data_IF_626615112335
#
_entry.id   IF_626615112335
#
_cell.length_a   1.000
_cell.length_b   1.000
_cell.length_c   1.000
_cell.angle_alpha   90.00
_cell.angle_beta   90.00
_cell.angle_gamma   90.00
#
_symmetry.space_group_name_H-M   'P 1'
#
loop_
_entity.id
_entity.type
_entity.pdbx_description
1 polymer ?
#
# COMPACT_ATOMS: atom_id res chain seq x y z
N UNK A 1 18.81 31.86 -4.55
CA UNK A 1 18.69 30.72 -4.92
C UNK A 1 17.62 30.00 -6.12
N UNK A 2 15.95 30.43 -4.91
CA UNK A 2 14.84 29.98 -6.60
C UNK A 2 15.08 30.42 -7.23
N UNK A 3 15.20 32.17 -7.56
CA UNK A 3 14.80 32.76 -9.02
C UNK A 3 16.27 32.52 -9.84
N UNK A 4 17.28 32.37 -9.30
CA UNK A 4 18.79 32.33 -9.83
C UNK A 4 18.88 30.88 -10.80
N UNK A 5 17.68 30.11 -9.71
CA UNK A 5 17.39 28.27 -11.08
C UNK A 5 16.67 28.76 -11.99
N UNK A 6 15.42 29.37 -11.39
CA UNK A 6 14.65 30.16 -12.37
C UNK A 6 15.24 30.21 -14.01
N UNK A 7 16.31 31.45 -13.45
CA UNK A 7 16.42 32.40 -14.54
C UNK A 7 17.78 31.06 -15.28
N UNK A 8 18.48 30.32 -14.85
CA UNK A 8 19.33 29.55 -15.56
C UNK A 8 18.36 28.81 -15.99
N UNK A 9 17.23 28.21 -15.48
CA UNK A 9 17.07 27.10 -16.50
C UNK A 9 16.30 27.81 -17.94
N UNK A 10 15.59 29.08 -18.02
CA UNK A 10 15.60 30.08 -19.25
C UNK A 10 16.22 30.14 -19.70
N UNK A 11 17.83 30.40 -19.24
CA UNK A 11 18.65 30.61 -20.19
C UNK A 11 19.16 29.30 -21.31
N UNK A 12 18.77 28.20 -20.43
CA UNK A 12 19.20 26.77 -20.81
C UNK A 12 17.86 26.47 -22.15
N UNK A 13 16.73 27.29 -22.12
CA UNK A 13 15.86 26.96 -22.99
C UNK A 13 14.85 26.08 -22.37
N UNK A 14 14.86 26.01 -21.12
CA UNK A 14 14.08 24.92 -20.50
C UNK A 14 13.04 24.89 -19.72
N UNK A 15 11.62 24.76 -20.06
CA UNK A 15 10.40 24.82 -19.58
C UNK A 15 10.31 24.64 -18.06
N UNK A 16 9.74 25.21 -17.34
CA UNK A 16 9.44 25.24 -15.79
C UNK A 16 8.11 25.32 -15.37
N UNK A 17 7.55 24.87 -14.34
CA UNK A 17 6.25 25.70 -13.85
C UNK A 17 6.30 25.84 -12.49
N UNK A 18 5.35 26.04 -11.62
CA UNK A 18 5.40 26.04 -9.86
C UNK A 18 4.05 25.29 -9.63
N UNK A 19 4.42 24.31 -8.79
CA UNK A 19 3.32 23.61 -8.38
C UNK A 19 2.42 24.07 -7.68
N UNK A 20 1.16 24.03 -7.41
CA UNK A 20 0.22 24.78 -6.30
C UNK A 20 0.40 24.25 -4.86
N UNK A 21 1.16 22.91 -5.01
CA UNK A 21 1.93 22.32 -3.45
C UNK A 21 2.67 21.53 -3.77
N UNK A 22 2.71 20.21 -3.44
CA UNK A 22 4.12 19.81 -4.07
C UNK A 22 4.27 19.46 -5.21
N UNK A 23 5.77 19.22 -5.57
CA UNK A 23 6.21 19.23 -6.78
C UNK A 23 5.90 17.54 -7.70
N UNK A 24 6.18 16.60 -6.18
CA UNK A 24 6.30 15.52 -6.66
C UNK A 24 4.55 14.90 -7.61
N UNK A 25 3.45 15.55 -6.69
CA UNK A 25 2.21 15.36 -6.98
C UNK A 25 1.86 15.56 -8.26
N UNK A 26 2.16 17.32 -9.01
CA UNK A 26 2.33 17.91 -10.19
C UNK A 26 3.24 17.18 -10.88
N UNK A 27 3.92 16.28 -10.78
CA UNK A 27 4.80 15.39 -11.52
C UNK A 27 4.04 14.21 -12.02
N UNK A 28 3.69 13.53 -11.08
CA UNK A 28 2.84 12.57 -11.16
C UNK A 28 1.39 12.74 -12.27
N UNK A 29 1.17 14.12 -11.72
CA UNK A 29 -0.32 14.28 -12.83
C UNK A 29 0.10 14.50 -14.02
N UNK A 30 1.34 15.26 -14.57
CA UNK A 30 2.07 15.23 -15.93
C UNK A 30 1.98 14.11 -16.45
N UNK A 31 2.60 13.40 -15.57
CA UNK A 31 2.88 11.74 -16.17
C UNK A 31 1.42 10.66 -16.89
N UNK A 32 0.55 11.02 -15.61
CA UNK A 32 -0.23 10.72 -15.81
C UNK A 32 -1.11 10.79 -17.16
N UNK A 33 -1.18 12.17 -17.35
CA UNK A 33 -1.95 12.97 -18.20
C UNK A 33 -1.25 12.84 -19.76
N UNK A 34 0.20 12.31 -20.01
CA UNK A 34 1.30 11.87 -21.07
C UNK A 34 1.25 13.30 -21.27
N UNK A 35 1.85 14.72 -20.64
CA UNK A 35 2.54 15.67 -20.51
C UNK A 35 3.70 15.46 -20.66
N UNK A 36 4.39 14.21 -20.04
CA UNK A 36 5.55 13.82 -19.92
C UNK A 36 5.71 12.33 -19.82
N UNK A 37 6.91 11.71 -20.07
CA UNK A 37 6.66 10.56 -20.54
C UNK A 37 7.65 9.40 -18.72
N UNK A 38 7.54 10.36 -18.05
CA UNK A 38 8.03 9.39 -17.02
C UNK A 38 8.41 10.94 -15.82
N UNK A 39 8.46 10.65 -14.45
CA UNK A 39 8.90 11.47 -13.62
C UNK A 39 10.48 10.65 -13.15
N UNK A 40 11.52 12.03 -12.69
CA UNK A 40 12.95 11.73 -12.06
C UNK A 40 12.38 12.54 -10.63
N UNK A 41 12.81 11.76 -9.72
CA UNK A 41 12.48 12.02 -8.53
C UNK A 41 13.86 10.95 -7.80
N UNK A 42 14.07 11.25 -6.17
CA UNK A 42 14.28 10.29 -5.59
C UNK A 42 13.54 9.70 -4.47
N UNK A 43 12.14 10.89 -4.30
CA UNK A 43 11.42 10.44 -3.47
C UNK A 43 10.41 9.33 -4.03
N UNK A 44 9.80 8.55 -2.64
CA UNK A 44 8.97 7.58 -2.91
C UNK A 44 7.71 7.97 -2.86
N UNK A 45 7.33 9.25 -2.45
CA UNK A 45 5.70 10.01 -2.16
C UNK A 45 5.07 10.21 -4.26
N UNK A 46 5.70 9.93 -4.94
CA UNK A 46 5.48 10.35 -6.50
C UNK A 46 4.53 9.08 -6.61
N UNK A 47 4.99 7.74 -6.15
CA UNK A 47 4.48 6.33 -6.20
C UNK A 47 2.65 6.60 -5.73
N UNK A 48 2.42 7.15 -4.68
CA UNK A 48 1.53 7.42 -3.80
C UNK A 48 0.34 8.43 -4.23
N UNK A 49 0.94 9.45 -4.79
CA UNK A 49 0.52 10.73 -6.19
C UNK A 49 0.16 9.62 -7.57
N UNK A 50 0.73 8.90 -7.50
CA UNK A 50 -0.03 7.88 -8.60
C UNK A 50 0.59 7.96 -9.96
N UNK A 51 2.02 8.20 -9.86
CA UNK A 51 3.12 8.48 -10.81
C UNK A 51 3.42 6.51 -11.42
N UNK A 52 3.28 6.43 -12.70
CA UNK A 52 4.27 5.16 -13.22
C UNK A 52 4.77 4.85 -13.72
N UNK A 53 5.76 5.84 -14.32
CA UNK A 53 7.34 5.87 -14.65
C UNK A 53 8.10 6.84 -13.85
N UNK A 54 9.24 6.05 -12.99
CA UNK A 54 10.23 6.82 -11.89
C UNK A 54 11.37 6.75 -12.26
N UNK A 55 12.34 7.28 -12.48
CA UNK A 55 13.63 7.49 -12.44
C UNK A 55 14.86 7.76 -11.41
N UNK A 56 14.94 6.68 -10.94
CA UNK A 56 15.90 7.72 -9.64
C UNK A 56 17.31 7.11 -9.62
N UNK A 57 18.06 8.14 -8.78
CA UNK A 57 19.45 8.27 -8.40
C UNK A 57 20.07 9.08 -10.01
N UNK A 58 19.35 9.97 -10.89
CA UNK A 58 19.72 9.99 -12.57
C UNK A 58 20.60 10.92 -12.32
N UNK A 59 21.22 11.61 -11.23
CA UNK A 59 22.42 12.82 -10.79
C UNK A 59 23.50 12.16 -9.99
N UNK A 60 23.06 10.29 -9.76
CA UNK A 60 24.70 9.96 -8.91
C UNK A 60 25.62 9.57 -10.61
N UNK A 61 27.09 9.56 -9.65
CA UNK A 61 28.13 9.19 -10.63
C UNK A 61 28.49 7.65 -11.17
N UNK A 62 26.57 7.17 -11.09
CA UNK A 62 26.70 6.04 -11.78
C UNK A 62 26.58 5.90 -13.76
N UNK A 63 27.16 4.84 -14.11
CA UNK A 63 26.78 4.61 -15.27
C UNK A 63 25.24 4.27 -15.83
N UNK A 64 24.46 3.93 -14.79
CA UNK A 64 22.91 3.65 -14.86
C UNK A 64 21.78 4.33 -13.54
N UNK A 65 20.47 4.43 -14.44
CA UNK A 65 19.55 5.15 -13.41
C UNK A 65 18.85 3.65 -13.20
N UNK A 66 18.32 3.52 -12.27
CA UNK A 66 17.27 3.08 -11.69
C UNK A 66 15.96 3.65 -11.71
N UNK A 67 15.06 2.54 -12.43
CA UNK A 67 13.77 2.69 -13.04
C UNK A 67 13.06 1.65 -12.38
N UNK A 68 12.03 2.56 -11.81
CA UNK A 68 10.79 1.82 -11.36
C UNK A 68 9.53 1.81 -11.92
N UNK A 69 8.86 1.12 -12.21
CA UNK A 69 7.54 1.01 -12.73
C UNK A 69 6.48 0.15 -12.50
N UNK A 70 5.25 1.35 -11.93
CA UNK A 70 3.99 0.55 -11.48
C UNK A 70 4.06 -0.42 -11.70
N UNK A 71 3.25 -1.25 -12.84
CA UNK A 71 3.31 -2.14 -13.27
C UNK A 71 4.48 -3.35 -12.91
N UNK A 72 5.47 -3.40 -12.85
CA UNK A 72 6.05 -4.13 -12.12
C UNK A 72 6.18 -4.57 -10.44
N UNK A 73 6.32 -3.03 -10.15
CA UNK A 73 5.43 -3.16 -8.67
C UNK A 73 3.95 -4.12 -8.70
N UNK A 74 3.26 -3.45 -9.12
CA UNK A 74 2.05 -4.67 -9.20
C UNK A 74 2.23 -5.77 -9.12
N UNK A 75 2.94 -6.60 -10.53
CA UNK A 75 3.01 -7.58 -10.90
C UNK A 75 4.12 -8.40 -10.12
N UNK A 76 5.00 -8.13 -9.65
CA UNK A 76 6.02 -8.57 -8.81
C UNK A 76 5.84 -8.49 -7.08
N UNK A 77 5.11 -7.86 -6.43
CA UNK A 77 4.92 -7.25 -5.21
C UNK A 77 3.57 -7.68 -5.18
N UNK A 78 2.53 -7.35 -5.99
CA UNK A 78 1.55 -7.58 -5.57
C UNK A 78 0.84 -6.58 -5.01
N UNK A 79 1.32 -4.99 -5.18
CA UNK A 79 1.13 -3.88 -4.58
C UNK A 79 0.70 -2.66 -5.38
N UNK A 80 -0.89 -2.51 -5.34
CA UNK A 80 -1.72 -1.17 -5.85
C UNK A 80 -1.04 -0.01 -5.32
N UNK A 81 -1.38 1.18 -5.86
CA UNK A 81 -0.62 2.65 -5.58
C UNK A 81 -2.16 2.70 -3.69
N UNK A 82 -3.34 2.12 -3.83
CA UNK A 82 -4.38 2.43 -2.93
C UNK A 82 -3.32 1.25 -1.51
N UNK A 83 -3.13 0.01 -2.06
CA UNK A 83 -1.91 -0.40 -0.81
C UNK A 83 -0.78 0.58 -0.44
N UNK A 84 -0.09 0.55 -1.63
CA UNK A 84 1.39 1.62 -1.15
C UNK A 84 0.66 2.86 -0.14
N UNK A 85 -0.16 3.60 -0.56
CA UNK A 85 -0.89 4.18 0.57
C UNK A 85 -1.49 3.95 1.88
N UNK A 86 -2.27 2.86 1.88
CA UNK A 86 -1.70 1.74 3.37
C UNK A 86 -0.90 1.84 3.85
N UNK A 87 0.15 1.45 2.95
CA UNK A 87 1.44 1.33 4.06
C UNK A 87 2.14 2.47 4.27
N UNK A 88 1.72 3.59 3.44
CA UNK A 88 2.33 4.96 4.10
C UNK A 88 2.08 5.19 5.37
N UNK A 89 0.44 5.30 5.56
CA UNK A 89 0.14 5.23 7.09
C UNK A 89 0.20 4.79 7.86
N UNK A 90 1.27 3.16 7.42
CA UNK A 90 1.39 1.93 8.27
C UNK A 90 3.33 2.24 8.48
N UNK A 91 4.04 2.78 8.03
CA UNK A 91 5.67 2.90 8.12
C UNK A 91 5.72 4.38 8.44
N UNK A 92 4.84 5.37 8.36
CA UNK A 92 5.12 7.02 8.11
C UNK A 92 5.36 7.07 6.78
N UNK A 93 5.33 8.13 6.14
CA UNK A 93 5.54 9.58 5.16
C UNK A 93 5.67 10.86 6.13
N UNK A 94 5.79 11.63 4.82
CA UNK A 94 5.95 13.29 5.28
C UNK A 94 4.46 13.79 5.43
N UNK A 95 3.24 13.11 5.26
CA UNK A 95 2.44 13.11 5.82
C UNK A 95 1.32 12.87 7.45
N UNK A 96 2.41 11.46 7.66
CA UNK A 96 1.84 10.87 8.65
C UNK A 96 3.34 9.93 9.35
N UNK A 97 3.39 10.36 10.92
CA UNK A 97 4.51 9.26 11.35
C UNK A 97 4.71 8.10 11.10
N UNK A 98 3.38 6.86 11.17
CA UNK A 98 2.68 5.92 10.93
C UNK A 98 2.44 5.20 12.13
N UNK A 99 2.76 3.99 12.56
CA UNK A 99 2.65 3.35 13.61
C UNK A 99 4.30 2.46 13.97
N UNK A 100 4.37 3.18 15.77
CA UNK A 100 5.41 2.74 16.05
C UNK A 100 5.42 1.21 16.18
N UNK A 101 6.83 0.33 15.91
CA UNK A 101 6.64 -0.83 16.01
C UNK A 101 6.11 -1.82 14.80
N UNK A 102 5.84 -0.87 13.62
CA UNK A 102 5.40 -1.03 12.35
C UNK A 102 6.34 -1.07 11.51
N UNK A 103 7.61 -2.29 11.03
CA UNK A 103 7.83 -2.23 10.02
C UNK A 103 7.42 -2.90 8.62
N UNK A 104 8.52 -2.78 7.65
CA UNK A 104 7.71 -3.07 6.00
C UNK A 104 7.37 -4.31 6.04
N UNK A 105 8.03 -5.50 7.30
CA UNK A 105 7.71 -6.94 6.41
C UNK A 105 6.21 -6.80 7.43
N UNK A 106 5.81 -6.06 8.43
CA UNK A 106 4.29 -6.14 9.33
C UNK A 106 3.43 -5.60 8.44
N UNK A 107 4.04 -4.38 8.16
CA UNK A 107 3.01 -3.29 6.52
C UNK A 107 2.28 -4.37 5.85
N UNK A 108 3.26 -5.17 4.94
CA UNK A 108 2.87 -5.83 3.87
C UNK A 108 1.85 -7.06 4.09
N UNK A 109 2.67 -7.49 5.57
CA UNK A 109 1.81 -8.99 6.06
C UNK A 109 0.24 -7.53 6.18
N UNK A 110 -0.04 -6.73 6.94
CA UNK A 110 -1.26 -6.04 7.42
C UNK A 110 -2.07 -5.83 6.00
N UNK A 111 -1.39 -5.80 4.86
CA UNK A 111 -1.97 -5.07 4.22
C UNK A 111 -2.44 -6.45 3.06
N UNK A 112 -2.05 -7.11 3.08
CA UNK A 112 -2.69 -8.91 2.58
C UNK A 112 -3.58 -8.92 3.43
N UNK A 113 -3.66 -8.88 4.91
CA UNK A 113 -4.19 -9.41 5.70
C UNK A 113 -5.75 -9.09 5.73
N UNK A 114 -5.84 -7.63 5.59
CA UNK A 114 -6.88 -6.76 5.41
C UNK A 114 -7.20 -6.18 3.82
N UNK A 115 -7.34 -6.70 3.00
CA UNK A 115 -7.59 -6.61 1.68
C UNK A 115 -8.76 -5.33 1.43
N UNK A 116 -9.72 -5.94 2.79
CA UNK A 116 -10.67 -4.59 2.44
C UNK A 116 -10.65 -3.08 2.11
N UNK A 117 -11.67 -2.71 1.62
CA UNK A 117 -11.59 -0.97 1.12
C UNK A 117 -11.17 -0.34 2.87
N UNK A 118 -12.17 -0.93 4.14
CA UNK A 118 -12.10 -0.87 5.74
C UNK A 118 -11.18 -1.48 6.05
N UNK A 119 -10.15 -2.12 5.42
CA UNK A 119 -9.03 -3.44 6.50
C UNK A 119 -8.51 -2.33 7.51
N UNK A 120 -8.19 -0.84 6.79
CA UNK A 120 -7.06 -0.60 8.35
C UNK A 120 -7.96 -0.17 9.68
N UNK A 121 -9.39 0.23 9.41
CA UNK A 121 -10.23 0.18 10.21
C UNK A 121 -10.20 -1.10 10.73
N UNK A 122 -10.40 -2.14 10.57
CA UNK A 122 -11.05 -3.37 10.61
C UNK A 122 -9.37 -3.95 11.89
N UNK A 123 -8.17 -3.49 11.20
CA UNK A 123 -6.96 -3.82 11.73
C UNK A 123 -6.63 -3.17 13.22
N UNK A 124 -7.46 -1.90 13.02
CA UNK A 124 -7.53 -1.04 14.50
C UNK A 124 -8.02 -1.90 15.42
N UNK A 125 -9.48 -2.34 15.15
CA UNK A 125 -10.19 -2.49 15.75
C UNK A 125 -10.04 -4.27 16.26
N UNK A 126 -9.30 -4.78 15.51
CA UNK A 126 -8.65 -5.70 16.20
C UNK A 126 -7.40 -5.74 16.61
N UNK A 127 -6.20 -4.87 16.94
CA UNK A 127 -5.38 -4.63 18.13
C UNK A 127 -6.14 -4.02 19.18
N UNK A 128 -6.90 -3.34 19.07
CA UNK A 128 -7.50 -2.40 20.23
C UNK A 128 -8.51 -3.85 20.56
N UNK A 129 -9.19 -4.59 20.43
CA UNK A 129 -9.87 -6.07 21.08
C UNK A 129 -8.76 -6.44 22.27
N UNK A 130 -9.91 -6.65 23.02
CA UNK A 130 -9.79 -7.65 24.63
C UNK A 130 -9.17 -9.19 24.30
N UNK A 131 -7.81 -9.70 24.64
CA UNK A 131 -7.78 -10.72 23.91
C UNK A 131 -8.89 -11.97 24.78
N UNK A 132 -8.72 -12.96 23.53
CA UNK A 132 -9.91 -14.11 23.33
C UNK A 132 -10.00 -14.55 24.92
N UNK A 133 -8.17 -15.08 25.16
CA UNK A 133 -7.86 -15.52 26.03
C UNK A 133 -8.01 -14.95 27.87
N UNK A 134 -8.58 -13.66 27.71
CA UNK A 134 -9.06 -12.95 28.90
C UNK A 134 -10.31 -12.91 28.62
N UNK A 135 -11.32 -13.19 27.80
CA UNK A 135 -12.63 -13.82 27.59
C UNK A 135 -13.07 -14.80 27.79
N UNK A 136 -12.59 -16.14 27.77
CA UNK A 136 -12.33 -17.74 28.20
C UNK A 136 -12.37 -17.69 29.51
N UNK A 137 -11.63 -16.80 30.48
CA UNK A 137 -11.55 -16.99 32.12
C UNK A 137 -12.94 -16.38 32.58
N UNK A 138 -14.09 -15.82 31.74
CA UNK A 138 -15.36 -15.69 32.96
C UNK A 138 -16.33 -16.54 32.80
N UNK A 139 -15.95 -17.59 32.48
CA UNK A 139 -17.19 -18.78 32.22
C UNK A 139 -17.04 -19.58 33.78
N UNK A 140 -17.96 -18.32 34.28
CA UNK A 140 -18.95 -18.89 35.92
C UNK A 140 -18.24 -20.15 36.22
N UNK A 141 -17.72 -20.54 37.08
CA UNK A 141 -18.13 -21.57 38.03
C UNK A 141 -19.63 -21.91 38.68
N UNK A 142 -20.30 -23.07 37.91
CA UNK A 142 -21.41 -23.14 38.62
C UNK A 142 -21.09 -24.87 38.28
N UNK A 143 -20.91 -25.23 39.46
CA UNK A 143 -21.37 -26.63 39.73
C UNK A 143 -21.81 -27.71 39.00
N UNK A 144 -20.88 -28.62 39.08
CA UNK A 144 -21.52 -29.69 38.19
C UNK A 144 -20.38 -31.29 37.94
N UNK A 145 -19.90 -31.74 38.89
CA UNK A 145 -19.77 -33.13 39.05
C UNK A 145 -20.66 -33.86 38.31
N UNK A 146 -20.02 -34.47 36.67
CA UNK A 146 -20.27 -35.91 36.80
C UNK A 146 -19.47 -36.84 35.59
N UNK A 147 -18.11 -37.61 35.49
CA UNK A 147 -18.06 -38.49 35.14
C UNK A 147 -18.74 -39.43 34.17
N UNK A 148 -18.34 -39.92 33.04
CA UNK A 148 -18.80 -41.28 32.61
C UNK A 148 -18.54 -41.17 31.11
N UNK A 149 -17.90 -41.60 30.02
CA UNK A 149 -17.02 -42.97 30.05
C UNK A 149 -16.67 -43.42 28.66
N UNK A 150 -15.81 -44.12 28.31
CA UNK A 150 -15.20 -44.97 27.04
C UNK A 150 -15.97 -45.58 26.66
N UNK A 151 -15.89 -45.73 25.46
CA UNK A 151 -16.53 -47.13 24.59
C UNK A 151 -16.53 -46.67 22.80
N UNK A 152 -15.79 -47.15 21.93
CA UNK A 152 -15.21 -48.04 21.39
C UNK A 152 -16.30 -48.87 20.79
N UNK A 153 -16.26 -48.95 19.38
CA UNK A 153 -16.74 -49.74 18.48
C UNK A 153 -16.49 -49.22 17.09
N UNK A 154 -15.67 -49.89 16.04
CA UNK A 154 -16.04 -49.90 14.68
C UNK A 154 -17.17 -50.17 14.15
N UNK A 155 -17.39 -49.76 12.64
CA UNK A 155 -17.96 -50.67 11.70
C UNK A 155 -17.79 -49.99 10.55
N UNK A 156 -17.75 -50.21 9.15
CA UNK A 156 -17.30 -50.39 7.84
C UNK A 156 -18.65 -50.48 7.02
N UNK A 157 -18.78 -49.61 6.03
CA UNK A 157 -19.39 -50.14 5.29
C UNK A 157 -19.60 -49.43 4.18
N UNK A 158 -19.61 -49.72 2.84
CA UNK A 158 -18.83 -49.64 1.26
C UNK A 158 -20.20 -49.07 0.35
N UNK A 159 -19.75 -48.45 -0.94
CA UNK A 159 -20.21 -48.59 -2.01
C UNK A 159 -21.47 -47.39 -2.51
N UNK A 160 -21.35 -47.15 -3.68
CA UNK A 160 -22.18 -46.53 -4.83
C UNK A 160 -22.09 -45.03 -5.00
N UNK A 161 -21.38 -44.43 -6.61
CA UNK A 161 -21.89 -44.40 -7.64
C UNK A 161 -20.33 -44.25 -8.90
N UNK A 162 -20.31 -44.61 -9.89
CA UNK A 162 -20.70 -45.09 -11.45
C UNK A 162 -21.12 -43.36 -11.94
N UNK A 163 -19.92 -43.57 -12.98
CA UNK A 163 -20.02 -42.75 -13.84
C UNK A 163 -20.23 -41.07 -14.13
N UNK A 164 -19.23 -40.53 -14.57
CA UNK A 164 -18.30 -39.60 -15.84
C UNK A 164 -19.00 -38.28 -15.74
N UNK A 165 -18.17 -37.75 -16.80
CA UNK A 165 -17.76 -36.26 -16.40
C UNK A 165 -18.73 -34.91 -17.08
N UNK A 166 -19.40 -34.07 -16.58
CA UNK A 166 -19.80 -32.98 -16.93
C UNK A 166 -18.96 -31.50 -16.54
N UNK A 167 -18.95 -30.97 -17.44
CA UNK A 167 -17.74 -29.43 -17.69
C UNK A 167 -18.42 -28.66 -16.99
N UNK A 168 -17.44 -28.61 -16.11
CA UNK A 168 -17.61 -27.73 -15.01
C UNK A 168 -16.91 -25.93 -15.71
N UNK A 169 -17.94 -25.02 -16.10
CA UNK A 169 -17.60 -23.59 -16.61
C UNK A 169 -18.30 -23.09 -15.11
N UNK A 170 -17.36 -22.52 -13.89
CA UNK A 170 -17.92 -21.47 -13.64
C UNK A 170 -17.57 -22.12 -11.87
N UNK A 171 -16.35 -21.91 -11.20
CA UNK A 171 -16.17 -21.64 -9.67
C UNK A 171 -15.07 -21.03 -9.02
N UNK A 172 -14.72 -19.89 -9.08
CA UNK A 172 -13.59 -19.12 -8.97
C UNK A 172 -13.84 -18.16 -7.52
N UNK A 173 -15.07 -17.91 -7.26
CA UNK A 173 -15.46 -16.78 -6.08
C UNK A 173 -15.25 -17.28 -4.81
N UNK A 174 -15.07 -18.82 -4.75
CA UNK A 174 -15.43 -19.37 -3.53
C UNK A 174 -13.99 -19.77 -2.80
N UNK A 175 -12.73 -19.66 -3.83
CA UNK A 175 -11.26 -20.23 -3.18
C UNK A 175 -11.08 -18.75 -2.67
N UNK A 176 -10.83 -17.71 -3.24
CA UNK A 176 -10.28 -16.41 -2.73
C UNK A 176 -10.70 -16.09 -1.33
N UNK A 177 -11.96 -16.32 -1.60
CA UNK A 177 -12.61 -15.44 -0.20
C UNK A 177 -12.30 -16.15 1.27
N UNK A 178 -11.77 -18.04 0.89
CA UNK A 178 -11.44 -18.67 2.22
C UNK A 178 -10.12 -18.70 2.51
N UNK A 179 -9.09 -18.45 0.87
CA UNK A 179 -7.69 -18.22 1.46
C UNK A 179 -7.47 -16.96 2.02
N UNK A 180 -8.35 -15.52 1.49
CA UNK A 180 -7.98 -14.39 2.22
C UNK A 180 -8.29 -14.73 3.71
N UNK A 181 -9.53 -15.20 4.14
CA UNK A 181 -9.93 -15.60 5.36
C UNK A 181 -8.77 -16.15 6.19
N UNK A 182 -8.22 -17.06 5.90
CA UNK A 182 -7.14 -18.16 6.35
C UNK A 182 -5.87 -17.36 6.58
N UNK A 183 -5.61 -16.42 5.30
CA UNK A 183 -4.25 -15.43 5.58
C UNK A 183 -4.40 -14.61 6.73
N UNK A 184 -5.96 -13.90 7.32
CA UNK A 184 -6.32 -13.21 8.48
C UNK A 184 -5.94 -13.91 9.15
N UNK A 185 -6.58 -15.05 9.54
CA UNK A 185 -6.58 -15.42 10.49
C UNK A 185 -4.83 -16.29 10.97
N UNK A 186 -4.23 -16.51 10.14
CA UNK A 186 -2.31 -17.12 10.43
C UNK A 186 -2.26 -15.69 11.10
N UNK A 187 -2.04 -14.41 10.21
CA UNK A 187 -1.91 -12.96 10.92
C UNK A 187 -2.06 -13.02 12.20
N UNK A 188 -3.22 -12.51 12.15
CA UNK A 188 -3.98 -12.45 13.84
C UNK A 188 -2.89 -13.28 14.71
N UNK A 189 -3.05 -14.87 14.74
CA UNK A 189 -2.39 -15.39 15.61
C UNK A 189 -0.78 -14.97 15.63
N UNK A 190 -0.34 -15.15 14.90
CA UNK A 190 1.22 -14.63 14.39
C UNK A 190 1.56 -13.65 15.35
N UNK A 191 0.87 -12.58 15.39
CA UNK A 191 1.30 -11.03 15.81
C UNK A 191 0.82 -10.80 16.63
N UNK A 192 -0.25 -11.85 17.38
CA UNK A 192 -0.62 -11.19 18.84
C UNK A 192 -0.18 -10.86 19.99
N UNK A 193 1.00 -10.76 20.15
CA UNK A 193 2.30 -10.55 21.17
C UNK A 193 2.57 -9.85 20.53
N UNK A 194 3.48 -9.90 19.99
CA UNK A 194 3.99 -8.37 18.59
C UNK A 194 2.69 -7.42 18.62
N UNK A 195 2.01 -7.27 18.56
CA UNK A 195 0.77 -6.01 18.47
C UNK A 195 0.52 -5.55 19.64
N UNK A 196 1.02 -5.82 20.56
CA UNK A 196 0.51 -5.07 22.23
C UNK A 196 1.74 -3.98 22.20
N UNK A 197 2.87 -4.05 21.25
CA UNK A 197 3.96 -2.59 21.03
C UNK A 197 3.55 -1.70 20.07
N UNK A 198 2.42 -2.24 19.13
CA UNK A 198 2.02 -1.31 18.11
C UNK A 198 0.86 -0.22 19.30
N UNK A 199 1.21 1.12 18.94
CA UNK A 199 1.10 2.10 19.31
C UNK A 199 -0.08 2.90 18.36
N UNK A 200 -1.02 2.63 18.05
CA UNK A 200 -1.83 3.28 17.14
C UNK A 200 -2.19 4.58 17.46
N UNK A 201 -2.11 5.47 16.90
CA UNK A 201 -2.20 6.94 16.94
C UNK A 201 -4.03 6.99 16.62
N UNK A 202 -4.73 7.98 17.62
CA UNK A 202 -6.45 8.13 17.61
C UNK A 202 -6.64 8.39 16.33
N UNK A 203 -5.77 9.42 15.26
CA UNK A 203 -6.13 9.37 14.20
C UNK A 203 -6.21 8.60 12.86
N UNK A 204 -5.61 7.19 13.51
CA UNK A 204 -5.91 6.52 12.59
C UNK A 204 -7.04 5.52 11.90
N UNK A 205 -6.90 5.28 10.68
CA UNK A 205 -6.86 5.78 9.56
C UNK A 205 -6.70 7.12 9.56
N UNK A 206 -6.15 7.90 8.88
CA UNK A 206 -6.04 9.42 8.44
C UNK A 206 -7.11 9.50 7.23
N UNK A 207 -7.93 9.93 6.94
CA UNK A 207 -9.13 10.33 5.98
C UNK A 207 -8.29 11.50 5.68
N UNK A 208 -7.54 12.12 6.37
CA UNK A 208 -6.92 14.02 5.65
C UNK A 208 -6.09 13.21 4.72
N UNK A 209 -4.66 12.16 5.80
CA UNK A 209 -3.22 11.76 4.92
C UNK A 209 -3.91 10.72 3.38
N UNK A 210 -5.32 10.15 3.94
CA UNK A 210 -5.22 9.44 2.33
C UNK A 210 -5.93 10.51 1.39
N UNK A 211 -6.83 11.39 1.57
CA UNK A 211 -7.31 12.13 0.72
C UNK A 211 -6.51 13.33 0.34
N UNK A 212 -5.13 13.70 0.67
CA UNK A 212 -4.33 14.36 0.39
C UNK A 212 -3.13 13.59 -1.05
N UNK A 213 -2.94 12.05 -0.85
CA UNK A 213 -2.18 11.41 -1.68
C UNK A 213 -3.13 11.02 -2.95
N UNK A 214 -4.47 10.83 -2.78
CA UNK A 214 -5.85 10.61 -3.58
C UNK A 214 -5.75 11.78 -4.30
N UNK A 215 -5.93 12.59 -3.84
CA UNK A 215 -6.62 14.25 -4.43
C UNK A 215 -5.82 15.23 -4.17
N UNK A 216 -4.81 15.08 -4.55
CA UNK A 216 -3.45 16.34 -4.74
C UNK A 216 -3.71 17.90 -5.20
N UNK A 217 -3.59 19.41 -4.44
CA UNK A 217 -3.66 20.50 -5.08
C UNK A 217 -2.61 20.31 -6.69
N UNK A 218 -3.22 20.31 -7.62
CA UNK A 218 -2.26 20.07 -9.11
C UNK A 218 -3.11 21.27 -9.68
N UNK A 219 -2.23 21.98 -10.73
CA UNK A 219 -2.72 22.63 -11.78
C UNK A 219 -2.96 21.51 -13.19
N UNK A 220 -4.34 21.72 -13.50
CA UNK A 220 -4.83 20.32 -14.16
C UNK A 220 -4.73 20.95 -15.83
N UNK A 221 -3.83 21.88 -15.87
CA UNK A 221 -3.14 22.55 -17.65
C UNK A 221 -2.96 21.30 -18.59
N UNK A 222 -3.56 21.38 -19.52
CA UNK A 222 -2.71 20.33 -20.51
C UNK A 222 -1.90 20.67 -21.84
N UNK A 223 -1.54 21.72 -21.25
CA UNK A 223 -0.72 22.55 -22.53
C UNK A 223 0.19 22.03 -22.43
N UNK A 224 1.14 21.65 -23.62
CA UNK A 224 2.20 21.20 -23.90
C UNK A 224 3.33 21.84 -23.58
N UNK A 225 4.71 21.62 -22.91
CA UNK A 225 5.86 22.56 -22.78
C UNK A 225 6.19 22.46 -24.42
N UNK A 226 6.82 23.99 -24.45
CA UNK A 226 7.97 23.99 -25.12
C UNK A 226 9.53 24.04 -24.78
N UNK A 227 10.30 23.74 -25.83
CA UNK A 227 11.84 23.80 -25.45
C UNK A 227 12.43 24.38 -26.29
N UNK A 228 13.37 25.82 -25.78
CA UNK A 228 14.12 26.35 -26.41
C UNK A 228 15.50 25.97 -26.79
N UNK A 229 16.43 26.31 -27.74
CA UNK A 229 17.63 26.50 -27.52
C UNK A 229 18.86 27.52 -25.87
N UNK A 230 19.93 26.90 -25.13
CA UNK A 230 20.50 27.49 -24.96
C UNK A 230 21.54 29.11 -25.28
N UNK A 231 20.82 30.02 -24.49
CA UNK A 231 21.34 31.45 -24.81
C UNK A 231 22.83 31.22 -24.52
N UNK A 232 24.19 31.10 -25.56
CA UNK A 232 25.20 31.47 -24.61
C UNK A 232 25.50 32.38 -24.48
N UNK A 233 24.90 33.60 -24.56
CA UNK A 233 25.63 34.72 -24.47
C UNK A 233 25.31 35.20 -22.95
N UNK A 234 24.13 34.68 -22.56
CA UNK A 234 23.72 35.23 -21.43
C UNK A 234 24.25 34.25 -20.15
N UNK A 235 24.52 32.65 -20.43
CA UNK A 235 25.40 31.85 -19.74
C UNK A 235 26.67 32.09 -19.52
N UNK A 236 27.27 33.14 -20.60
CA UNK A 236 28.41 33.44 -19.94
C UNK A 236 29.22 34.56 -18.86
N UNK A 237 28.15 35.19 -18.85
CA UNK A 237 28.23 36.65 -17.90
C UNK A 237 28.02 36.08 -16.62
#
# INVERSE_FOLDING_TARGET
MFAECQELLQMFGLPYIIAPMEAEAQCAYMEINNLVDGVVTDDSDVFLFGARNVYKNIFDDRKYVETYLMKDIESELGLTREQLIRMALLLGSDYTEGISGIGIVNAIEVVHAFPEEDGLQQFREWIESPDPAILGKFDVETSGSSKRRKSGGNESCEKGNSLEPECVEGSDNNQSSNETQHIKEVFMSNHRNVSKNWHIPSTFPSETVISAYISPQVDDSTERFSWGRPDLSLLRK
#
